data_IF_586695019285
#
_entry.id   IF_586695019285
#
_cell.length_a   1.000
_cell.length_b   1.000
_cell.length_c   1.000
_cell.angle_alpha   90.00
_cell.angle_beta   90.00
_cell.angle_gamma   90.00
#
_symmetry.space_group_name_H-M   'P 1'
#
loop_
_entity.id
_entity.type
_entity.pdbx_description
1 polymer ?
#
# COMPACT_ATOMS: atom_id res chain seq x y z
N UNK A 1 9.64 13.35 -12.02
CA UNK A 1 9.48 13.64 -10.64
C UNK A 1 9.05 11.74 -10.05
N UNK A 2 7.67 11.98 -10.37
CA UNK A 2 6.92 10.57 -9.58
C UNK A 2 7.63 9.68 -10.00
N UNK A 3 8.05 8.95 -11.37
CA UNK A 3 9.15 7.96 -12.15
C UNK A 3 10.11 7.56 -11.19
N UNK A 4 10.54 9.22 -10.67
CA UNK A 4 12.10 8.71 -9.89
C UNK A 4 11.55 8.64 -8.69
N UNK A 5 10.42 9.08 -8.16
CA UNK A 5 10.01 8.77 -6.51
C UNK A 5 9.46 7.40 -6.48
N UNK A 6 8.86 6.93 -7.35
CA UNK A 6 8.59 5.55 -7.50
C UNK A 6 9.67 4.45 -7.68
N UNK A 7 10.34 4.37 -8.05
CA UNK A 7 11.81 3.90 -8.38
C UNK A 7 12.86 3.97 -7.16
N UNK A 8 12.97 5.01 -6.47
CA UNK A 8 13.69 5.26 -5.20
C UNK A 8 12.95 4.35 -4.18
N UNK A 9 11.27 4.49 -4.11
CA UNK A 9 10.20 3.80 -2.90
C UNK A 9 10.61 1.86 -2.97
N UNK A 10 10.91 1.64 -4.63
CA UNK A 10 11.43 0.10 -4.53
C UNK A 10 12.66 -0.34 -3.96
N UNK A 11 13.61 0.61 -4.49
CA UNK A 11 14.45 0.53 -3.50
C UNK A 11 14.98 0.21 -2.47
N UNK A 12 14.10 1.29 -1.86
CA UNK A 12 14.48 1.64 -0.49
C UNK A 12 13.43 0.37 0.47
N UNK A 13 12.32 0.07 -0.41
CA UNK A 13 11.39 -0.71 0.26
C UNK A 13 12.02 -1.95 1.68
N UNK A 14 11.35 -2.15 2.43
CA UNK A 14 11.89 -2.72 3.63
C UNK A 14 10.40 -3.38 4.11
N UNK A 15 10.17 -4.98 4.43
CA UNK A 15 9.42 -5.88 4.56
C UNK A 15 8.34 -5.78 3.91
N UNK A 16 7.95 -6.86 3.32
CA UNK A 16 6.30 -6.84 2.53
C UNK A 16 5.70 -5.71 2.45
N UNK A 17 5.29 -4.95 3.81
CA UNK A 17 4.43 -3.99 3.55
C UNK A 17 5.06 -2.79 2.65
N UNK A 18 6.64 -2.82 3.37
CA UNK A 18 7.31 -1.79 2.01
C UNK A 18 7.33 -2.06 0.82
N UNK A 19 7.23 -3.18 0.04
CA UNK A 19 7.59 -3.34 -1.22
C UNK A 19 5.98 -3.25 -1.93
N UNK A 20 5.23 -4.15 -1.40
CA UNK A 20 3.75 -3.53 -1.59
C UNK A 20 3.32 -2.30 -1.68
N UNK A 21 3.99 -1.68 -0.87
CA UNK A 21 3.89 0.10 -0.98
C UNK A 21 3.85 0.56 -2.22
N UNK A 22 5.28 0.08 -2.29
CA UNK A 22 6.40 0.49 -3.63
C UNK A 22 5.82 -0.04 -4.87
N UNK A 23 5.02 -0.86 -5.03
CA UNK A 23 4.25 -1.26 -6.28
C UNK A 23 2.88 -0.62 -6.13
N UNK A 24 2.20 -0.18 -5.56
CA UNK A 24 0.98 0.89 -5.22
C UNK A 24 1.50 2.40 -5.89
N UNK A 25 3.03 2.90 -5.50
CA UNK A 25 3.48 3.84 -5.59
C UNK A 25 3.97 3.84 -7.49
N UNK A 26 4.03 2.53 -7.48
CA UNK A 26 5.04 2.25 -9.08
C UNK A 26 3.94 2.51 -9.92
N UNK A 27 2.71 1.75 -9.59
CA UNK A 27 1.44 1.64 -10.65
C UNK A 27 0.79 3.46 -10.74
N UNK A 28 0.89 3.80 -9.95
CA UNK A 28 0.40 5.65 -9.62
C UNK A 28 1.45 6.28 -10.49
N UNK A 29 2.44 6.25 -10.59
CA UNK A 29 3.69 6.81 -11.24
C UNK A 29 3.61 6.36 -13.10
N UNK A 30 3.06 5.39 -13.20
CA UNK A 30 3.48 4.48 -14.49
C UNK A 30 2.08 5.25 -15.65
N UNK A 31 1.53 5.68 -14.99
CA UNK A 31 0.67 6.75 -16.07
C UNK A 31 1.12 7.47 -16.44
N UNK A 32 0.86 7.97 -17.20
CA UNK A 32 1.18 9.00 -18.72
C UNK A 32 0.76 10.07 -18.16
N UNK A 33 1.73 10.93 -18.11
CA UNK A 33 0.89 12.47 -17.53
C UNK A 33 1.08 13.78 -18.96
N UNK A 34 0.31 14.26 -18.95
CA UNK A 34 0.62 15.41 -20.31
C UNK A 34 1.29 17.15 -19.86
N UNK A 35 1.02 17.84 -20.46
CA UNK A 35 1.57 19.07 -19.69
C UNK A 35 0.02 19.63 -18.92
N UNK A 36 -1.02 19.39 -19.32
CA UNK A 36 -1.89 19.55 -17.82
C UNK A 36 -1.70 19.29 -17.01
N UNK A 37 -0.66 18.36 -16.37
CA UNK A 37 -0.53 17.75 -15.00
C UNK A 37 -0.88 16.24 -14.81
N UNK A 38 -1.34 16.11 -13.31
CA UNK A 38 -1.55 14.99 -13.41
C UNK A 38 -3.53 14.91 -12.75
N UNK A 39 -4.37 14.74 -13.05
CA UNK A 39 -5.72 14.80 -13.03
C UNK A 39 -5.99 13.39 -12.15
N UNK A 40 -7.75 13.26 -12.34
CA UNK A 40 -8.51 12.05 -11.77
C UNK A 40 -8.75 11.25 -12.49
N UNK A 41 -8.14 11.03 -13.67
CA UNK A 41 -8.00 10.05 -15.11
C UNK A 41 -6.69 9.86 -14.41
N UNK A 42 -5.63 10.26 -14.27
CA UNK A 42 -4.49 9.26 -13.74
C UNK A 42 -4.41 9.05 -12.40
N UNK A 43 -5.30 9.66 -11.64
CA UNK A 43 -5.35 8.86 -10.28
C UNK A 43 -6.02 7.46 -10.84
N UNK A 44 -7.45 7.68 -11.25
CA UNK A 44 -7.94 6.04 -11.67
C UNK A 44 -7.14 5.11 -11.98
N UNK A 45 -6.65 5.54 -13.27
CA UNK A 45 -5.67 4.65 -13.90
C UNK A 45 -4.62 3.91 -12.91
N UNK A 46 -3.88 4.91 -12.62
CA UNK A 46 -2.71 4.85 -11.65
C UNK A 46 -3.17 4.09 -10.49
N UNK A 47 -3.94 4.16 -9.90
CA UNK A 47 -4.49 3.33 -8.45
C UNK A 47 -5.10 1.61 -8.72
N UNK A 48 -5.41 1.70 -10.20
CA UNK A 48 -6.49 0.36 -10.61
C UNK A 48 -5.26 -0.29 -11.06
N UNK A 49 -3.64 0.07 -11.92
CA UNK A 49 -2.08 -0.18 -12.15
C UNK A 49 -1.69 -1.01 -10.73
N UNK A 50 -1.67 0.00 -9.65
CA UNK A 50 -0.98 -0.06 -8.43
C UNK A 50 -1.50 -1.12 -7.49
N UNK A 51 -2.75 -1.40 -7.41
CA UNK A 51 -3.33 -2.33 -6.82
C UNK A 51 -2.71 -3.62 -7.75
N UNK A 52 -2.93 -3.96 -9.01
CA UNK A 52 -3.07 -4.84 -9.43
C UNK A 52 -0.77 -5.63 -9.46
N UNK A 53 -0.02 -4.37 -9.62
CA UNK A 53 1.26 -4.79 -9.33
C UNK A 53 1.34 -5.20 -7.96
N UNK A 54 0.53 -4.49 -6.95
CA UNK A 54 0.67 -4.75 -5.82
C UNK A 54 0.27 -6.27 -5.29
N UNK A 55 -0.75 -6.38 -5.88
CA UNK A 55 -1.51 -7.83 -5.96
C UNK A 55 -0.64 -8.86 -6.61
N UNK A 56 0.00 -8.72 -7.51
CA UNK A 56 0.84 -9.56 -8.53
C UNK A 56 1.94 -9.77 -8.08
N UNK A 57 2.59 -8.86 -6.78
CA UNK A 57 3.85 -9.36 -5.99
C UNK A 57 3.86 -10.15 -5.13
N UNK A 58 2.55 -9.79 -4.40
CA UNK A 58 2.39 -11.35 -3.39
C UNK A 58 1.94 -12.55 -3.71
N UNK A 59 2.66 -13.46 -3.00
CA UNK A 59 2.57 -14.81 -4.28
C UNK A 59 1.36 -15.59 -3.35
N UNK A 60 0.85 -15.06 -2.12
CA UNK A 60 -0.54 -15.88 -1.80
C UNK A 60 -0.86 -14.48 -0.85
N UNK A 61 -2.14 -13.49 -1.79
CA UNK A 61 -2.48 -12.37 -1.56
C UNK A 61 -3.50 -12.58 -0.22
N UNK A 62 -3.60 -11.76 1.18
CA UNK A 62 -4.33 -12.02 2.18
C UNK A 62 -5.25 -10.24 2.12
N UNK A 63 -6.96 -11.15 2.20
CA UNK A 63 -7.13 -10.35 2.69
C UNK A 63 -7.70 -9.39 4.28
N UNK A 64 -7.75 -8.82 4.52
CA UNK A 64 -7.49 -7.78 5.31
C UNK A 64 -6.71 -7.49 6.21
N UNK A 65 -5.77 -6.55 4.55
CA UNK A 65 -4.49 -5.96 4.56
C UNK A 65 -4.07 -4.76 4.00
N UNK A 66 -3.01 -4.45 3.68
CA UNK A 66 -3.41 -2.77 2.96
C UNK A 66 -3.75 -3.25 1.65
N UNK A 67 -3.85 -4.73 1.13
CA UNK A 67 -4.22 -5.01 -0.56
C UNK A 67 -5.68 -4.52 -0.33
N UNK A 68 -6.09 -4.84 0.59
CA UNK A 68 -8.09 -5.01 0.59
C UNK A 68 -7.91 -3.30 0.56
N UNK A 69 -7.84 -2.40 1.67
CA UNK A 69 -7.18 -1.39 1.94
C UNK A 69 -7.10 -0.51 0.27
N UNK A 70 -6.24 -0.73 -0.39
CA UNK A 70 -5.85 -0.10 -1.64
C UNK A 70 -7.06 -0.46 -2.62
N UNK A 71 -7.17 -1.94 -2.74
CA UNK A 71 -8.48 -2.25 -3.72
C UNK A 71 -9.56 -1.95 -3.46
N UNK A 72 -10.28 -1.05 -2.12
CA UNK A 72 -11.31 -0.36 -1.63
C UNK A 72 -11.16 1.20 -1.85
N UNK A 73 -9.91 1.45 -2.00
CA UNK A 73 -9.87 3.13 -2.30
C UNK A 73 -9.93 3.25 -4.08
N UNK A 74 -9.32 2.26 -4.91
CA UNK A 74 -9.02 2.56 -6.50
C UNK A 74 -10.65 1.85 -6.64
N UNK A 75 -11.62 1.38 -6.00
CA UNK A 75 -13.07 0.19 -6.65
C UNK A 75 -13.72 2.24 -6.21
N UNK A 76 -13.72 3.00 -4.99
CA UNK A 76 -14.34 3.67 -5.12
C UNK A 76 -13.81 4.99 -5.98
N UNK A 77 -12.64 5.16 -6.27
CA UNK A 77 -12.01 6.12 -7.49
C UNK A 77 -12.66 6.12 -8.53
N UNK A 78 -12.40 4.60 -9.07
CA UNK A 78 -13.04 4.03 -10.59
C UNK A 78 -14.71 4.44 -10.55
N UNK A 79 -15.89 4.68 -9.58
CA UNK A 79 -16.88 5.11 -9.86
C UNK A 79 -17.40 6.48 -9.54
N UNK A 80 -16.25 7.12 -9.39
CA UNK A 80 -16.40 8.74 -9.22
C UNK A 80 -15.99 9.56 -10.89
N UNK A 81 -17.14 9.98 -11.12
CA UNK A 81 -16.51 11.40 -12.16
C UNK A 81 -16.18 12.61 -11.75
N UNK A 82 -15.86 12.64 -10.59
CA UNK A 82 -15.44 13.83 -9.93
C UNK A 82 -13.71 14.28 -10.42
N UNK A 83 -13.42 15.52 -10.41
CA UNK A 83 -12.25 16.17 -10.75
C UNK A 83 -11.32 15.57 -9.41
N UNK A 84 -10.19 16.03 -9.47
CA UNK A 84 -8.75 15.33 -8.84
C UNK A 84 -9.05 15.37 -7.27
N UNK A 85 -9.33 16.15 -6.66
CA UNK A 85 -9.35 16.65 -5.44
C UNK A 85 -10.80 16.03 -4.35
N UNK A 86 -11.57 15.65 -5.15
CA UNK A 86 -12.77 15.26 -5.11
C UNK A 86 -12.95 13.43 -4.95
N UNK A 87 -11.53 13.01 -6.03
CA UNK A 87 -11.33 12.07 -5.97
C UNK A 87 -10.14 11.56 -5.17
N UNK A 88 -9.44 12.19 -5.11
CA UNK A 88 -8.33 11.70 -3.67
C UNK A 88 -9.42 11.95 -2.37
N UNK A 89 -10.27 12.21 -2.16
CA UNK A 89 -10.94 12.36 -0.72
C UNK A 89 -11.90 11.29 -0.62
N UNK A 90 -12.55 10.88 -2.12
CA UNK A 90 -12.99 9.71 -2.40
C UNK A 90 -12.61 8.66 -1.67
N UNK A 91 -10.94 8.38 -2.10
CA UNK A 91 -9.71 7.49 -2.49
C UNK A 91 -10.08 7.28 -0.46
N UNK A 92 -9.21 8.35 -0.21
CA UNK A 92 -8.98 8.17 1.16
C UNK A 92 -10.31 7.95 2.46
N UNK A 93 -11.29 8.17 2.17
CA UNK A 93 -12.80 7.74 2.41
C UNK A 93 -12.88 6.17 2.57
N UNK A 94 -13.16 5.70 1.35
CA UNK A 94 -13.29 4.11 0.88
C UNK A 94 -11.43 3.41 1.69
N UNK A 95 -10.80 4.13 1.42
CA UNK A 95 -9.58 3.37 2.39
C UNK A 95 -9.80 3.40 3.64
N UNK A 96 -10.01 4.47 4.68
CA UNK A 96 -10.35 4.06 5.40
C UNK A 96 -11.40 3.99 6.04
N UNK A 97 -12.32 3.60 5.87
CA UNK A 97 -13.92 2.84 5.71
C UNK A 97 -12.70 0.90 6.17
N UNK A 98 -12.61 0.71 4.83
CA UNK A 98 -11.74 -0.86 4.93
C UNK A 98 -10.74 -0.97 5.96
N UNK A 99 -9.89 -0.32 5.88
CA UNK A 99 -9.34 0.03 7.51
C UNK A 99 -9.84 -0.09 8.51
N UNK A 100 -10.57 0.23 8.46
CA UNK A 100 -11.39 -0.16 10.19
C UNK A 100 -12.47 -1.66 9.66
N UNK A 101 -12.52 -1.98 8.89
CA UNK A 101 -12.81 -3.29 8.79
C UNK A 101 -12.03 -4.94 8.34
N UNK A 102 -10.47 -4.13 8.55
CA UNK A 102 -9.73 -5.37 8.23
C UNK A 102 -9.63 -6.29 9.70
N UNK A 103 -10.01 -5.84 10.96
CA UNK A 103 -9.70 -7.03 11.96
C UNK A 103 -11.10 -7.84 11.76
N UNK A 104 -11.75 -7.98 10.91
CA UNK A 104 -13.24 -8.42 10.51
C UNK A 104 -12.79 -9.55 9.45
N UNK A 105 -11.40 -9.36 8.78
CA UNK A 105 -11.33 -10.19 7.46
C UNK A 105 -10.27 -10.94 8.30
N UNK A 106 -9.02 -10.60 9.42
CA UNK A 106 -7.85 -10.71 9.14
C UNK A 106 -8.06 -11.13 10.95
N UNK A 107 -8.40 -12.64 11.40
CA UNK A 107 -8.42 -12.76 12.74
C UNK A 107 -7.56 -12.38 13.51
N UNK A 108 -5.97 -12.37 13.24
CA UNK A 108 -4.70 -11.99 13.92
C UNK A 108 -5.07 -10.93 14.41
N UNK A 109 -5.70 -9.80 13.40
CA UNK A 109 -5.87 -8.19 13.59
C UNK A 109 -7.32 -8.30 15.06
N UNK A 110 -8.06 -8.79 15.11
CA UNK A 110 -9.17 -9.01 15.76
C UNK A 110 -8.76 -9.32 17.00
N UNK A 111 -8.03 -10.47 17.17
CA UNK A 111 -7.13 -10.87 18.28
C UNK A 111 -6.63 -9.98 19.24
N UNK A 112 -5.78 -9.33 18.08
CA UNK A 112 -4.90 -8.15 19.09
C UNK A 112 -5.34 -7.04 18.83
N UNK A 113 -7.06 -6.32 18.65
CA UNK A 113 -7.48 -5.44 18.60
C UNK A 113 -6.96 -4.14 17.87
N UNK A 114 -6.51 -4.51 17.03
CA UNK A 114 -5.57 -3.32 16.00
C UNK A 114 -6.31 -3.92 14.53
N UNK A 115 -6.07 -2.46 14.02
CA UNK A 115 -6.36 -2.46 12.17
C UNK A 115 -4.92 -2.67 11.83
N UNK A 116 -5.01 -3.30 9.94
CA UNK A 116 -3.81 -3.23 9.49
C UNK A 116 -2.83 -2.23 9.25
N UNK A 117 -1.26 -2.47 9.85
CA UNK A 117 -0.92 -1.38 10.20
C UNK A 117 0.04 -0.72 8.41
N UNK A 118 0.32 -1.88 7.49
CA UNK A 118 0.23 -1.40 6.06
C UNK A 118 -0.80 -0.40 5.64
N UNK A 119 -2.21 -0.85 6.04
CA UNK A 119 -3.34 -0.26 5.25
C UNK A 119 -3.21 1.38 6.14
N UNK A 120 -2.75 1.28 7.36
CA UNK A 120 -2.67 2.69 7.84
C UNK A 120 -2.19 3.42 7.53
N UNK A 121 -0.60 2.80 6.77
CA UNK A 121 -0.23 3.68 6.03
C UNK A 121 -0.21 4.11 4.93
N UNK A 122 -1.04 3.22 3.82
CA UNK A 122 -1.43 3.55 2.91
C UNK A 122 -2.44 5.07 3.12
N UNK A 123 -3.68 5.00 3.87
CA UNK A 123 -4.37 5.65 4.42
C UNK A 123 -3.48 7.42 4.48
N UNK A 124 -2.90 6.92 5.11
CA UNK A 124 -2.28 8.28 5.52
C UNK A 124 -1.19 8.62 4.34
N UNK A 125 -0.66 7.88 3.28
CA UNK A 125 -0.62 8.24 2.07
C UNK A 125 -0.85 9.63 1.00
N UNK A 126 -2.30 8.89 1.45
CA UNK A 126 -3.38 9.36 0.50
C UNK A 126 -4.32 10.34 0.83
N UNK A 127 -4.12 10.54 2.42
CA UNK A 127 -4.52 12.07 2.86
C UNK A 127 -3.24 13.06 2.95
N UNK A 128 -2.00 12.64 2.67
CA UNK A 128 -1.06 13.66 2.33
C UNK A 128 -1.10 14.17 0.85
N UNK A 129 -1.58 13.20 0.00
CA UNK A 129 -1.83 13.41 -1.16
C UNK A 129 -3.11 14.00 -1.21
N UNK A 130 -4.16 14.23 -0.62
CA UNK A 130 -5.36 15.07 -0.54
C UNK A 130 -5.09 16.58 0.01
N UNK A 131 -4.30 16.56 1.05
CA UNK A 131 -3.35 17.69 1.12
C UNK A 131 -3.09 18.53 0.62
N UNK A 132 -1.81 17.81 -0.37
CA UNK A 132 -1.31 18.16 -1.31
C UNK A 132 -1.94 19.22 -2.51
N UNK A 133 -2.95 18.40 -2.80
CA UNK A 133 -4.09 18.51 -3.74
C UNK A 133 -5.18 19.83 -3.71
N UNK A 134 -5.12 19.78 -2.24
CA UNK A 134 -6.52 20.79 -2.03
C UNK A 134 -4.91 22.37 -1.46
N UNK A 135 -4.36 22.20 -2.21
CA UNK A 135 -3.62 23.48 -2.05
C UNK A 135 -3.02 23.81 -0.23
N UNK A 136 -2.85 22.83 0.59
CA UNK A 136 -2.34 22.93 1.90
C UNK A 136 -1.31 22.34 1.99
N UNK A 137 -0.38 23.83 2.13
CA UNK A 137 1.08 23.43 2.41
C UNK A 137 1.27 22.10 3.62
N UNK A 138 2.30 21.03 3.02
CA UNK A 138 2.71 19.76 3.77
C UNK A 138 3.33 20.97 5.12
N UNK A 139 3.12 21.26 6.14
CA UNK A 139 4.12 21.12 7.23
C UNK A 139 5.28 19.69 7.53
N UNK A 140 6.31 20.00 7.23
CA UNK A 140 6.89 18.85 7.46
C UNK A 140 7.44 18.76 8.82
N UNK A 141 7.00 19.14 9.81
CA UNK A 141 7.10 19.35 11.16
C UNK A 141 5.49 18.88 11.96
N UNK A 142 4.39 19.03 10.96
CA UNK A 142 3.42 18.68 11.88
C UNK A 142 3.47 17.22 12.18
N UNK A 143 3.01 16.62 13.39
CA UNK A 143 2.82 15.70 13.29
C UNK A 143 1.62 14.95 12.51
N UNK A 144 1.66 13.85 12.01
CA UNK A 144 0.38 13.36 11.29
C UNK A 144 -0.87 12.68 12.04
N UNK A 145 -1.85 13.65 12.01
CA UNK A 145 -2.11 13.63 13.18
C UNK A 145 -2.95 12.04 13.13
N UNK A 146 -2.96 11.16 14.18
CA UNK A 146 -3.67 10.24 14.82
C UNK A 146 -5.02 10.96 14.52
N UNK A 147 -6.00 10.36 13.45
CA UNK A 147 -7.54 10.58 14.17
C UNK A 147 -7.79 10.13 15.04
N UNK A 148 -8.13 10.84 16.29
CA UNK A 148 -8.07 10.26 17.38
C UNK A 148 -7.12 10.53 18.58
N UNK A 149 -6.78 11.04 19.46
CA UNK A 149 -5.49 11.02 20.52
C UNK A 149 -5.76 9.79 21.18
N UNK A 150 -5.93 8.75 20.48
CA UNK A 150 -5.76 7.45 21.43
C UNK A 150 -4.43 6.75 20.85
N UNK A 151 -3.69 6.81 22.11
CA UNK A 151 -2.14 6.23 22.17
C UNK A 151 -2.51 5.04 22.12
N UNK A 152 -2.17 4.40 20.91
CA UNK A 152 -2.45 2.74 21.04
C UNK A 152 -1.26 2.57 21.99
N UNK A 153 -1.88 1.20 22.77
CA UNK A 153 -0.83 0.51 23.82
C UNK A 153 0.13 0.19 22.63
N UNK A 154 1.58 0.56 23.57
CA UNK A 154 2.29 -0.39 22.90
C UNK A 154 2.27 -1.68 23.21
N UNK A 155 1.92 -2.75 22.27
CA UNK A 155 1.63 -3.86 22.04
C UNK A 155 2.74 -4.71 21.97
N UNK A 156 3.73 -4.84 23.08
CA UNK A 156 5.24 -5.13 23.03
C UNK A 156 4.88 -6.74 22.68
N UNK A 157 5.32 -6.94 21.62
CA UNK A 157 5.42 -8.84 21.53
C UNK A 157 4.53 -9.15 20.17
N UNK A 158 3.95 -8.33 19.48
CA UNK A 158 3.11 -8.90 18.23
C UNK A 158 4.36 -8.44 17.10
N UNK A 159 5.05 -9.35 16.80
CA UNK A 159 5.90 -9.14 15.70
C UNK A 159 4.57 -8.90 14.38
N UNK A 160 4.81 -7.61 13.37
CA UNK A 160 4.05 -7.52 12.37
C UNK A 160 4.17 -8.94 11.72
N UNK A 161 3.20 -8.76 11.16
CA UNK A 161 3.23 -10.34 10.15
C UNK A 161 4.28 -11.10 9.42
N UNK A 162 4.63 -11.51 10.55
CA UNK A 162 5.77 -12.20 9.76
C UNK A 162 5.35 -13.85 10.32
N UNK A 163 5.37 -14.52 9.66
CA UNK A 163 5.23 -16.14 9.85
C UNK A 163 5.70 -16.80 11.51
N UNK A 164 4.60 -17.35 11.91
CA UNK A 164 4.63 -18.00 13.01
C UNK A 164 5.70 -19.28 13.35
N UNK A 165 6.17 -19.73 12.09
CA UNK A 165 7.00 -20.74 11.95
C UNK A 165 8.52 -20.63 11.70
N UNK A 166 8.51 -19.34 10.86
CA UNK A 166 9.81 -19.02 10.07
C UNK A 166 10.58 -17.49 10.79
N UNK A 167 11.38 -17.52 11.55
CA UNK A 167 12.17 -16.79 12.48
C UNK A 167 12.83 -15.50 11.54
N UNK A 168 13.33 -15.94 10.16
CA UNK A 168 14.03 -15.29 9.77
C UNK A 168 13.19 -14.07 8.29
N UNK A 169 13.17 -12.73 8.17
CA UNK A 169 12.69 -12.48 6.85
C UNK A 169 14.26 -11.94 6.10
N UNK A 170 14.06 -12.47 4.90
CA UNK A 170 15.00 -12.05 3.81
C UNK A 170 14.51 -10.92 2.54
N UNK A 171 15.28 -10.26 2.33
CA UNK A 171 15.29 -9.57 1.61
C UNK A 171 16.07 -9.42 0.37
N UNK A 172 16.61 -9.22 -0.57
CA UNK A 172 17.50 -8.98 -1.33
C UNK A 172 17.10 -8.38 -2.98
N UNK A 173 17.79 -7.79 -3.27
CA UNK A 173 17.69 -7.78 -5.19
C UNK A 173 18.43 -8.06 -5.47
N UNK A 174 17.81 -8.97 -6.96
CA UNK A 174 17.96 -9.68 -8.11
C UNK A 174 17.96 -9.79 -9.25
N UNK A 175 18.97 -9.30 -10.00
CA UNK A 175 19.12 -9.27 -11.57
C UNK A 175 18.87 -10.25 -12.39
N UNK A 176 17.63 -10.69 -12.95
CA UNK A 176 16.95 -11.77 -13.65
C UNK A 176 16.44 -11.89 -14.50
N UNK A 177 16.13 -12.86 -15.57
CA UNK A 177 15.42 -12.92 -16.63
C UNK A 177 13.97 -13.43 -15.98
N UNK A 178 12.76 -12.85 -16.77
CA UNK A 178 11.65 -12.74 -16.66
C UNK A 178 11.15 -14.03 -16.09
N UNK A 179 11.77 -15.44 -16.80
CA UNK A 179 11.37 -16.92 -16.82
C UNK A 179 11.96 -17.32 -15.27
N UNK A 180 13.07 -16.50 -15.08
CA UNK A 180 13.74 -17.05 -13.82
C UNK A 180 13.18 -16.43 -12.34
N UNK A 181 12.31 -15.45 -12.56
CA UNK A 181 11.87 -14.81 -11.53
C UNK A 181 10.65 -16.04 -10.69
N UNK A 182 9.92 -16.45 -12.21
CA UNK A 182 8.63 -17.25 -12.28
C UNK A 182 9.17 -18.48 -11.40
N UNK A 183 10.26 -19.22 -11.80
CA UNK A 183 10.97 -20.44 -11.24
C UNK A 183 11.72 -20.10 -9.62
N UNK A 184 11.79 -18.60 -9.23
CA UNK A 184 12.61 -18.28 -7.91
C UNK A 184 11.31 -18.31 -7.10
N UNK A 185 9.78 -17.57 -7.20
CA UNK A 185 8.69 -17.88 -6.84
C UNK A 185 8.45 -19.10 -6.39
N UNK A 186 8.23 -20.25 -7.18
CA UNK A 186 8.01 -21.55 -6.58
C UNK A 186 9.35 -21.96 -6.05
N UNK A 187 9.90 -21.52 -6.01
CA UNK A 187 11.24 -22.54 -5.36
C UNK A 187 10.78 -21.76 -3.70
N UNK A 188 10.66 -20.04 -3.33
CA UNK A 188 10.81 -19.59 -2.13
C UNK A 188 9.90 -19.92 -1.85
N UNK A 189 8.21 -20.47 -2.04
CA UNK A 189 7.24 -21.04 -1.83
C UNK A 189 7.22 -22.17 -0.93
N UNK A 190 8.91 -23.35 -1.14
CA UNK A 190 8.96 -24.29 -0.76
C UNK A 190 9.79 -23.86 0.29
N UNK A 191 10.75 -22.89 0.62
CA UNK A 191 11.62 -22.44 1.67
C UNK A 191 10.71 -21.35 2.77
N UNK A 192 9.41 -21.13 2.45
CA UNK A 192 8.85 -20.01 3.74
C UNK A 192 7.66 -20.10 2.89
N UNK A 193 7.04 -18.86 3.67
CA UNK A 193 5.60 -18.15 3.51
C UNK A 193 5.55 -16.76 3.50
N UNK A 194 4.61 -15.92 2.83
CA UNK A 194 4.88 -14.19 2.86
C UNK A 194 5.86 -14.15 1.81
N UNK A 195 5.80 -14.59 0.87
CA UNK A 195 7.34 -14.18 -0.58
C UNK A 195 6.30 -13.14 -1.15
N UNK A 196 6.95 -12.44 -1.38
CA UNK A 196 6.69 -10.80 -2.31
C UNK A 196 7.60 -10.81 -3.22
N UNK A 197 7.53 -10.60 -4.48
CA UNK A 197 8.14 -10.47 -5.84
C UNK A 197 8.13 -9.21 -6.25
N UNK A 198 8.72 -7.96 -6.55
CA UNK A 198 8.68 -6.61 -6.96
C UNK A 198 9.47 -6.59 -8.51
#
# INVERSE_FOLDING_TARGET
ALTAFARAAVLAARGNSGVIMSQLLRGMASVPVDDRGYRAEQLRAGLAVGVDYAYAAVAEPVEGTILTVARAAAGAVAMSDAGLSESVRVAVAAAAEALEHTPQQLPLLARAGVVDAGGRGFVLVLDALARVVAGQDADPGAPVGTPDGSTAPHVRGVRESGSAEFEYEVQYLLDAAPDATVRLRRTLLQLGDSVVIA
#
